data_IF_596767973485
#
_entry.id   IF_596767973485
#
_cell.length_a   1.000
_cell.length_b   1.000
_cell.length_c   1.000
_cell.angle_alpha   90.00
_cell.angle_beta   90.00
_cell.angle_gamma   90.00
#
_symmetry.space_group_name_H-M   'P 1'
#
loop_
_entity.id
_entity.type
_entity.pdbx_description
1 polymer ?
#
# COMPACT_ATOMS: atom_id res chain seq x y z
N UNK A 1 61.45 149.93 -18.30
CA UNK A 1 61.04 149.36 -19.66
C UNK A 1 61.67 148.57 -20.25
N UNK A 2 60.84 147.08 -19.78
CA UNK A 2 61.06 145.81 -20.75
C UNK A 2 60.16 144.84 -20.14
N UNK A 3 58.93 144.65 -20.86
CA UNK A 3 57.86 143.82 -20.71
C UNK A 3 57.49 142.92 -19.41
N UNK A 4 56.89 142.87 -18.79
CA UNK A 4 56.51 141.96 -17.88
C UNK A 4 55.20 141.21 -19.10
N UNK A 5 56.35 140.10 -19.92
CA UNK A 5 55.60 140.14 -21.19
C UNK A 5 54.03 139.43 -20.37
N UNK A 6 53.49 139.95 -21.60
CA UNK A 6 51.94 140.18 -21.40
C UNK A 6 51.63 138.41 -21.57
N UNK A 7 52.53 137.67 -22.03
CA UNK A 7 52.46 135.94 -22.42
C UNK A 7 52.89 135.01 -21.07
N UNK A 8 53.42 135.64 -19.85
CA UNK A 8 53.71 135.09 -18.54
C UNK A 8 52.65 135.57 -17.91
N UNK A 9 51.89 137.28 -17.57
CA UNK A 9 50.77 136.90 -16.99
C UNK A 9 49.65 135.95 -17.52
N UNK A 10 49.75 136.14 -18.97
CA UNK A 10 48.36 135.33 -19.31
C UNK A 10 48.80 133.44 -19.10
N UNK A 11 50.08 133.17 -18.82
CA UNK A 11 50.54 131.87 -18.32
C UNK A 11 50.13 131.51 -17.11
N UNK A 12 50.01 133.10 -16.32
CA UNK A 12 49.87 132.44 -14.64
C UNK A 12 48.13 132.90 -14.58
N UNK A 13 47.52 132.96 -15.19
CA UNK A 13 46.01 133.34 -15.00
C UNK A 13 45.82 131.86 -15.58
N UNK A 14 46.11 131.21 -16.67
CA UNK A 14 45.82 129.91 -17.26
C UNK A 14 46.34 128.81 -16.34
N UNK A 15 47.42 128.92 -15.74
CA UNK A 15 47.81 127.91 -14.63
C UNK A 15 46.83 127.92 -13.55
N UNK A 16 46.59 129.24 -12.97
CA UNK A 16 45.96 129.11 -11.16
C UNK A 16 44.57 129.08 -12.06
N UNK A 17 43.89 129.00 -13.56
CA UNK A 17 42.72 128.54 -13.08
C UNK A 17 42.40 126.99 -13.87
N UNK A 18 43.59 126.63 -14.47
CA UNK A 18 43.84 124.61 -14.15
C UNK A 18 43.62 124.42 -12.96
N UNK A 19 45.19 125.26 -12.45
CA UNK A 19 45.31 124.19 -11.23
C UNK A 19 43.56 124.20 -9.77
N UNK A 20 43.04 125.26 -10.60
CA UNK A 20 41.89 126.10 -9.19
C UNK A 20 40.68 124.74 -9.80
N UNK A 21 40.86 124.24 -11.42
CA UNK A 21 39.59 123.97 -12.18
C UNK A 21 40.29 121.94 -11.30
N UNK A 22 41.26 121.87 -11.77
CA UNK A 22 42.08 120.36 -11.20
C UNK A 22 41.39 120.38 -9.80
N UNK A 23 42.04 121.32 -8.89
CA UNK A 23 41.98 120.93 -7.36
C UNK A 23 40.50 120.86 -7.41
N UNK A 24 38.87 121.50 -7.92
CA UNK A 24 38.04 121.67 -7.69
C UNK A 24 36.96 119.70 -8.43
N UNK A 25 37.92 119.79 -9.61
CA UNK A 25 37.71 118.02 -10.20
C UNK A 25 38.02 117.00 -9.16
N UNK A 26 39.49 117.22 -8.60
CA UNK A 26 40.21 116.06 -7.44
C UNK A 26 39.18 115.89 -6.00
N UNK A 27 39.00 117.06 -5.48
CA UNK A 27 38.16 117.25 -4.34
C UNK A 27 36.73 116.87 -4.86
N UNK A 28 36.07 116.70 -5.78
CA UNK A 28 35.00 115.86 -6.20
C UNK A 28 35.51 114.79 -6.22
N UNK A 29 36.01 113.96 -6.98
CA UNK A 29 36.54 112.67 -7.10
C UNK A 29 37.07 111.97 -5.61
N UNK A 30 37.84 112.92 -4.72
CA UNK A 30 37.61 112.53 -3.37
C UNK A 30 36.43 112.08 -2.94
N UNK A 31 35.39 113.08 -2.49
CA UNK A 31 34.30 113.29 -2.46
C UNK A 31 33.22 112.17 -2.62
N UNK A 32 33.80 111.77 -3.67
CA UNK A 32 32.94 110.71 -4.43
C UNK A 32 33.44 109.11 -4.16
N UNK A 33 34.76 109.19 -4.03
CA UNK A 33 35.58 107.84 -3.80
C UNK A 33 35.16 107.41 -2.15
N UNK A 34 35.29 108.79 -1.13
CA UNK A 34 34.61 108.89 0.67
C UNK A 34 33.38 108.40 0.29
N UNK A 35 32.14 108.83 -0.43
CA UNK A 35 30.89 108.08 -0.32
C UNK A 35 30.93 106.87 -0.80
N UNK A 36 31.43 106.59 -1.85
CA UNK A 36 31.67 105.27 -2.45
C UNK A 36 32.08 104.27 -1.28
N UNK A 37 33.11 104.32 -0.14
CA UNK A 37 33.77 103.79 0.43
C UNK A 37 32.57 103.76 1.52
N UNK A 38 32.00 104.75 1.85
CA UNK A 38 30.88 104.81 3.25
C UNK A 38 29.44 103.86 2.43
N UNK A 39 29.31 103.49 1.29
CA UNK A 39 28.45 102.53 0.51
C UNK A 39 29.20 100.82 1.04
N UNK A 40 30.51 101.03 0.18
CA UNK A 40 30.83 99.80 0.34
C UNK A 40 30.66 98.97 2.16
N UNK A 41 31.53 100.35 3.07
CA UNK A 41 31.32 99.41 4.68
C UNK A 41 29.55 99.13 4.86
N UNK A 42 28.54 99.96 4.37
CA UNK A 42 27.18 99.43 4.70
C UNK A 42 26.98 98.42 3.89
N UNK A 43 27.46 98.11 2.97
CA UNK A 43 27.06 96.46 1.76
C UNK A 43 28.11 95.44 3.14
N UNK A 44 29.13 95.80 3.07
CA UNK A 44 30.00 94.76 4.11
C UNK A 44 29.28 94.47 5.22
N UNK A 45 28.69 95.25 6.12
CA UNK A 45 27.90 95.58 7.27
C UNK A 45 26.81 94.45 7.19
N UNK A 46 26.00 94.77 6.03
CA UNK A 46 24.70 93.82 5.31
C UNK A 46 25.04 92.45 5.62
N UNK A 47 26.18 92.30 4.49
CA UNK A 47 26.68 90.85 4.58
C UNK A 47 27.36 89.96 5.57
N UNK A 48 27.97 90.75 6.65
CA UNK A 48 28.27 89.76 7.82
C UNK A 48 26.66 89.49 8.04
N UNK A 49 25.51 90.82 8.64
CA UNK A 49 24.44 90.09 9.25
C UNK A 49 24.05 88.92 8.55
N UNK A 50 24.30 89.28 6.80
CA UNK A 50 23.58 88.11 6.22
C UNK A 50 24.29 86.57 6.61
N UNK A 51 25.79 86.61 6.59
CA UNK A 51 26.13 85.66 6.90
C UNK A 51 25.77 84.85 8.32
N UNK A 52 25.94 85.91 9.67
CA UNK A 52 24.90 85.68 10.61
C UNK A 52 23.98 84.73 10.29
N UNK A 53 23.22 85.66 9.98
CA UNK A 53 21.58 84.56 10.24
C UNK A 53 21.67 83.64 9.82
N UNK A 54 22.57 83.19 7.94
CA UNK A 54 22.74 81.90 7.17
C UNK A 54 23.16 80.75 8.57
N UNK A 55 24.51 81.18 9.26
CA UNK A 55 24.95 80.54 10.30
C UNK A 55 24.05 79.96 11.66
N UNK A 56 23.47 81.02 11.73
CA UNK A 56 22.39 80.63 12.75
C UNK A 56 21.37 79.60 12.18
N UNK A 57 20.98 80.22 10.81
CA UNK A 57 19.77 79.14 10.20
C UNK A 57 20.36 78.09 9.97
N UNK A 58 21.48 77.38 9.66
CA UNK A 58 22.44 76.36 9.15
C UNK A 58 22.41 75.44 10.66
N UNK A 59 22.62 76.22 11.97
CA UNK A 59 22.72 75.64 13.24
C UNK A 59 22.11 75.29 13.70
N UNK A 60 20.50 75.82 13.69
CA UNK A 60 19.44 75.32 14.32
C UNK A 60 18.77 74.31 12.88
N UNK A 61 19.25 74.23 11.41
CA UNK A 61 18.98 72.99 10.93
C UNK A 61 19.43 71.60 11.51
N UNK A 62 20.67 71.78 11.54
CA UNK A 62 21.72 70.81 11.96
C UNK A 62 20.98 70.41 13.12
N UNK A 63 20.57 71.09 14.43
CA UNK A 63 20.19 71.03 15.48
C UNK A 63 18.87 69.85 15.30
N UNK A 64 17.59 70.38 14.38
CA UNK A 64 16.45 69.77 13.78
C UNK A 64 16.51 68.17 13.29
N UNK A 65 17.91 68.22 12.88
CA UNK A 65 18.29 67.30 12.07
C UNK A 65 18.87 65.90 13.44
N UNK A 66 19.71 66.35 13.93
CA UNK A 66 20.27 65.88 15.16
C UNK A 66 18.73 65.40 15.91
N UNK A 67 17.98 65.90 15.99
CA UNK A 67 16.90 66.13 17.77
C UNK A 67 15.66 64.54 16.77
N UNK A 68 16.40 64.60 15.35
CA UNK A 68 14.82 63.34 14.40
C UNK A 68 15.63 62.66 13.83
N UNK A 69 16.85 62.52 14.51
CA UNK A 69 17.83 61.75 13.77
C UNK A 69 17.91 60.58 13.47
N UNK A 70 17.17 59.97 14.71
CA UNK A 70 16.92 58.35 15.35
C UNK A 70 15.08 58.56 14.24
N UNK A 71 14.42 59.39 14.19
CA UNK A 71 12.92 59.08 13.53
C UNK A 71 13.04 59.32 12.42
N UNK A 72 14.44 59.23 11.30
CA UNK A 72 14.88 59.37 10.13
C UNK A 72 15.64 58.41 9.63
N UNK A 73 16.47 57.54 10.50
CA UNK A 73 16.89 56.29 10.99
C UNK A 73 15.93 54.98 10.63
N UNK A 74 14.40 55.43 11.39
CA UNK A 74 13.64 54.45 12.07
C UNK A 74 13.03 54.46 10.19
N UNK A 75 12.72 56.06 9.28
CA UNK A 75 11.97 55.88 8.76
C UNK A 75 12.74 54.56 7.20
N UNK A 76 14.15 55.01 7.20
CA UNK A 76 14.83 54.66 6.53
C UNK A 76 14.94 53.33 6.66
N UNK A 77 14.85 52.76 7.49
CA UNK A 77 14.49 50.85 7.94
C UNK A 77 13.73 50.59 7.16
N UNK A 78 12.43 51.54 7.62
CA UNK A 78 10.54 51.00 7.45
C UNK A 78 10.64 51.51 5.85
N UNK A 79 11.32 51.95 5.40
CA UNK A 79 11.84 51.97 3.98
C UNK A 79 11.87 50.97 2.98
N UNK A 80 13.33 50.87 3.85
CA UNK A 80 13.72 49.47 3.12
C UNK A 80 13.14 48.02 3.26
N UNK A 81 12.42 48.16 4.62
CA UNK A 81 11.75 46.87 4.71
C UNK A 81 10.17 46.77 3.71
N UNK A 82 9.70 48.18 3.44
CA UNK A 82 8.94 48.20 2.54
C UNK A 82 9.26 48.23 1.07
N UNK A 83 10.80 48.31 0.62
CA UNK A 83 11.05 47.89 -0.69
C UNK A 83 11.01 46.37 -0.83
N UNK A 84 11.54 45.71 0.23
CA UNK A 84 11.95 44.64 0.18
C UNK A 84 10.07 43.75 0.11
N UNK A 85 9.61 44.49 1.14
CA UNK A 85 8.26 43.56 0.86
C UNK A 85 7.66 43.75 -0.77
N UNK A 86 7.51 45.30 -1.12
CA UNK A 86 7.18 45.56 -2.30
C UNK A 86 7.85 44.88 -3.91
N UNK A 87 8.86 44.52 -3.94
CA UNK A 87 10.17 43.60 -4.43
C UNK A 87 9.82 42.11 -4.45
N UNK A 88 9.24 42.12 -3.19
CA UNK A 88 9.25 40.26 -3.06
C UNK A 88 7.63 40.28 -2.99
N UNK A 89 6.54 40.91 -3.03
CA UNK A 89 5.49 40.53 -3.20
C UNK A 89 4.79 39.71 -3.83
N UNK A 90 4.87 39.75 -5.22
CA UNK A 90 4.76 38.84 -6.16
C UNK A 90 5.02 37.39 -6.17
N UNK A 91 6.37 37.27 -5.82
CA UNK A 91 7.14 35.60 -5.95
C UNK A 91 6.56 35.32 -4.34
N UNK A 92 6.51 35.91 -3.41
CA UNK A 92 6.15 35.28 -2.11
C UNK A 92 4.46 34.66 -2.31
N UNK A 93 3.81 35.49 -3.09
CA UNK A 93 2.06 35.06 -3.52
C UNK A 93 2.26 34.22 -4.29
N UNK A 94 3.23 33.85 -5.54
CA UNK A 94 3.33 32.97 -5.99
C UNK A 94 3.73 30.98 -5.32
N UNK A 95 4.70 31.41 -4.24
CA UNK A 95 5.30 30.57 -3.67
C UNK A 95 4.43 29.85 -3.06
N UNK A 96 3.47 31.10 -2.05
CA UNK A 96 2.60 30.64 -1.02
C UNK A 96 1.25 29.75 -1.73
N UNK A 97 0.93 29.71 -3.03
CA UNK A 97 0.05 29.09 -3.84
C UNK A 97 0.61 27.79 -4.29
N UNK A 98 2.00 27.31 -4.15
CA UNK A 98 2.56 25.97 -4.74
C UNK A 98 1.78 24.69 -3.54
N UNK A 99 1.71 24.81 -2.24
CA UNK A 99 1.80 24.23 -1.06
C UNK A 99 -0.02 23.76 -1.93
N UNK A 100 -0.73 24.32 -2.36
CA UNK A 100 -2.45 23.88 -2.70
C UNK A 100 -2.42 23.41 -4.20
N UNK A 101 -1.38 24.23 -5.04
CA UNK A 101 -1.17 23.13 -6.13
C UNK A 101 -0.40 22.11 -6.30
N UNK A 102 0.56 21.22 -5.34
CA UNK A 102 0.90 20.68 -5.45
C UNK A 102 -0.53 19.38 -4.68
N UNK A 103 -0.98 19.75 -3.76
CA UNK A 103 -2.28 19.24 -3.22
C UNK A 103 -3.20 18.17 -4.46
N UNK A 104 -3.75 19.64 -5.15
CA UNK A 104 -4.72 19.76 -5.99
C UNK A 104 -3.87 18.24 -7.34
N UNK A 105 -2.60 18.63 -7.91
CA UNK A 105 -2.41 17.59 -8.28
C UNK A 105 -2.35 15.96 -8.04
N UNK A 106 -1.51 16.46 -7.18
CA UNK A 106 -1.38 15.06 -5.85
C UNK A 106 -3.19 14.13 -6.23
N UNK A 107 -4.19 14.72 -5.70
CA UNK A 107 -5.57 14.29 -5.59
C UNK A 107 -5.88 13.71 -6.36
N UNK A 108 -5.56 14.75 -7.72
CA UNK A 108 -6.07 14.21 -9.17
C UNK A 108 -5.44 13.62 -10.06
N UNK A 109 -4.09 12.77 -9.30
CA UNK A 109 -2.97 12.24 -9.74
C UNK A 109 -2.47 12.58 -11.29
N UNK A 110 -2.14 13.84 -11.33
CA UNK A 110 -1.05 14.40 -12.20
C UNK A 110 0.41 14.08 -11.94
N UNK A 111 0.53 13.08 -11.34
CA UNK A 111 2.26 12.41 -11.08
C UNK A 111 3.45 13.36 -12.30
N UNK A 112 3.62 13.54 -13.18
CA UNK A 112 4.49 14.21 -14.14
C UNK A 112 4.39 15.97 -13.02
N UNK A 113 3.40 16.28 -13.32
CA UNK A 113 3.34 17.80 -13.23
C UNK A 113 3.60 17.70 -11.99
N UNK A 114 2.91 17.19 -11.31
CA UNK A 114 3.82 17.31 -9.23
C UNK A 114 5.33 16.84 -9.19
N UNK A 115 5.67 15.85 -9.58
CA UNK A 115 6.95 15.85 -9.90
C UNK A 115 7.89 17.25 -10.07
N UNK A 116 7.32 17.55 -11.20
CA UNK A 116 7.98 18.73 -12.22
C UNK A 116 7.57 20.05 -11.20
N UNK A 117 6.44 20.34 -10.43
CA UNK A 117 6.98 21.27 -9.28
C UNK A 117 7.57 20.73 -8.30
N UNK A 118 7.64 19.59 -7.86
CA UNK A 118 8.46 19.50 -6.66
C UNK A 118 9.94 19.98 -6.70
N UNK A 119 10.52 19.68 -7.72
CA UNK A 119 11.71 19.65 -8.23
C UNK A 119 12.21 20.90 -8.68
N UNK A 120 11.11 22.14 -8.84
CA UNK A 120 11.10 23.66 -9.02
C UNK A 120 10.69 23.90 -7.36
N UNK A 121 10.33 23.05 -6.43
CA UNK A 121 10.57 23.77 -5.28
C UNK A 121 11.40 23.34 -4.65
N UNK A 122 12.23 21.99 -4.88
CA UNK A 122 13.51 22.16 -4.33
C UNK A 122 14.89 22.62 -4.88
N UNK A 123 14.88 23.30 -5.74
CA UNK A 123 15.98 24.48 -6.48
C UNK A 123 15.60 25.59 -5.56
N UNK A 124 14.79 26.12 -4.99
CA UNK A 124 14.74 27.23 -4.06
C UNK A 124 15.27 26.97 -2.78
N UNK A 125 16.46 28.64 -3.29
CA UNK A 125 17.07 28.27 -1.73
C UNK A 125 16.44 28.60 -0.51
N UNK A 126 16.94 27.92 0.09
CA UNK A 126 16.29 27.57 1.78
C UNK A 126 17.10 28.58 2.77
N UNK A 127 17.51 29.94 1.97
CA UNK A 127 18.77 30.58 3.24
C UNK A 127 17.85 31.49 3.76
N UNK A 128 16.39 31.54 3.86
CA UNK A 128 15.46 32.69 4.18
C UNK A 128 14.10 31.81 5.17
N UNK A 129 14.88 31.93 6.05
CA UNK A 129 13.25 31.14 7.35
C UNK A 129 11.78 31.53 7.03
N UNK A 130 11.26 32.06 5.55
CA UNK A 130 10.40 32.15 4.80
C UNK A 130 9.93 31.19 4.28
N UNK A 131 10.88 30.29 4.00
CA UNK A 131 11.15 29.12 3.24
C UNK A 131 11.04 27.71 3.60
N UNK A 132 10.85 27.88 5.55
CA UNK A 132 11.23 27.07 6.13
C UNK A 132 9.37 25.96 6.05
N UNK A 133 8.56 26.78 5.37
CA UNK A 133 7.04 25.64 5.46
C UNK A 133 7.08 25.09 4.31
N UNK A 134 7.90 25.78 3.23
CA UNK A 134 7.73 25.09 2.01
C UNK A 134 8.55 23.99 1.80
N UNK A 135 9.53 23.78 2.46
CA UNK A 135 10.53 22.70 2.35
C UNK A 135 9.87 21.63 3.04
N UNK A 136 9.07 21.85 4.37
CA UNK A 136 8.01 21.02 5.06
C UNK A 136 7.06 19.94 4.07
N UNK A 137 6.67 21.73 3.46
CA UNK A 137 5.53 20.96 2.54
C UNK A 137 5.90 20.39 1.03
N UNK A 138 7.15 20.13 0.86
CA UNK A 138 7.83 19.72 -0.62
C UNK A 138 8.03 18.34 0.06
N UNK A 139 8.56 18.29 1.28
CA UNK A 139 9.02 17.05 2.06
C UNK A 139 7.67 15.91 2.21
N UNK A 140 6.64 16.75 2.55
CA UNK A 140 5.74 15.65 2.71
C UNK A 140 5.05 15.45 1.30
N UNK A 141 5.00 16.46 0.45
CA UNK A 141 4.55 16.18 -1.09
C UNK A 141 5.23 15.17 -1.75
N UNK A 142 6.68 15.32 -1.39
CA UNK A 142 7.25 13.95 -1.84
C UNK A 142 6.92 12.70 -1.25
N UNK A 143 6.67 12.31 0.03
CA UNK A 143 6.51 10.86 0.39
C UNK A 143 5.25 11.18 -0.09
N UNK A 144 3.78 11.81 -0.22
CA UNK A 144 2.98 11.26 -0.52
C UNK A 144 2.28 10.93 -2.05
N UNK A 145 3.57 11.66 -3.21
CA UNK A 145 3.77 11.06 -4.14
C UNK A 145 4.58 9.46 -4.34
N UNK A 146 5.31 9.80 -3.61
CA UNK A 146 5.93 8.22 -3.26
C UNK A 146 4.97 7.04 -3.22
N UNK A 147 4.04 7.37 -2.14
CA UNK A 147 3.12 6.64 -1.74
C UNK A 147 2.13 5.95 -2.54
N UNK A 148 1.60 7.48 -3.37
CA UNK A 148 0.48 6.85 -4.51
C UNK A 148 0.82 6.13 -5.94
N UNK A 149 2.48 6.49 -5.79
CA UNK A 149 3.05 5.93 -7.48
C UNK A 149 3.30 4.65 -7.09
N UNK A 150 3.85 4.20 -5.71
CA UNK A 150 3.71 2.61 -5.61
C UNK A 150 2.18 2.38 -5.18
N UNK A 151 1.21 3.12 -4.83
CA UNK A 151 -0.21 2.11 -5.13
C UNK A 151 -0.27 2.34 -6.05
N UNK A 152 -0.07 3.22 -7.20
CA UNK A 152 -0.65 2.95 -8.64
C UNK A 152 0.22 1.86 -9.37
N UNK A 153 1.42 1.80 -8.85
CA UNK A 153 2.28 0.43 -9.29
C UNK A 153 1.14 -1.28 -8.84
N UNK A 154 0.90 -1.39 -7.23
CA UNK A 154 0.32 -2.46 -6.92
C UNK A 154 -0.63 -2.35 -7.34
N UNK A 155 -2.00 -1.93 -7.73
CA UNK A 155 -3.29 -1.91 -7.77
C UNK A 155 -3.73 -1.96 -9.53
N UNK A 156 -2.63 -0.78 -10.33
CA UNK A 156 -3.58 -0.64 -11.47
C UNK A 156 -2.71 -2.04 -12.02
N UNK A 157 -3.75 -2.25 -13.19
CA UNK A 157 -2.78 -3.33 -14.59
C UNK A 157 -2.91 -2.66 -15.81
N UNK A 158 -3.01 -1.16 -16.00
CA UNK A 158 -3.20 -0.37 -17.09
C UNK A 158 -1.56 -0.34 -17.27
N UNK A 159 -0.81 -0.76 -18.42
CA UNK A 159 0.12 -0.58 -19.19
C UNK A 159 0.57 0.76 -19.21
N UNK A 160 -0.13 1.83 -19.68
CA UNK A 160 0.53 3.22 -19.80
C UNK A 160 0.26 3.69 -18.02
N UNK A 161 -0.57 3.74 -17.24
CA UNK A 161 -0.32 4.24 -15.85
C UNK A 161 0.70 3.75 -15.31
N UNK A 162 0.86 2.46 -14.97
CA UNK A 162 2.01 1.67 -14.70
C UNK A 162 3.49 2.44 -14.48
N UNK A 163 3.51 1.96 -16.52
CA UNK A 163 4.86 2.78 -17.11
C UNK A 163 5.33 3.92 -16.37
N UNK A 164 3.75 5.04 -16.86
CA UNK A 164 4.25 6.23 -15.93
C UNK A 164 4.70 6.38 -14.73
N UNK A 165 3.98 5.52 -14.06
CA UNK A 165 4.13 5.92 -12.08
C UNK A 165 5.80 5.20 -12.13
N UNK A 166 6.46 3.98 -12.81
CA UNK A 166 7.65 3.64 -13.27
C UNK A 166 8.51 4.92 -13.07
N UNK A 167 8.04 5.63 -14.32
CA UNK A 167 9.30 6.26 -14.96
C UNK A 167 9.21 7.50 -13.87
N UNK A 168 8.14 7.93 -13.19
CA UNK A 168 8.12 9.27 -11.95
C UNK A 168 8.55 8.46 -10.78
N UNK A 169 8.97 7.17 -10.74
CA UNK A 169 9.32 6.77 -9.07
C UNK A 169 11.17 6.56 -9.88
N UNK A 170 11.80 6.15 -10.90
CA UNK A 170 12.92 6.65 -11.29
C UNK A 170 13.61 7.72 -11.54
N UNK A 171 12.26 8.87 -11.70
CA UNK A 171 13.05 10.18 -11.80
C UNK A 171 12.85 11.00 -9.99
N UNK A 172 12.18 10.53 -9.53
CA UNK A 172 11.79 10.93 -8.25
C UNK A 172 13.56 10.45 -7.23
N UNK A 173 13.54 9.33 -7.01
CA UNK A 173 14.68 8.81 -6.51
C UNK A 173 16.34 8.54 -7.72
N UNK A 174 16.01 8.85 -8.65
CA UNK A 174 17.09 8.64 -9.29
C UNK A 174 17.61 7.28 -9.23
N UNK A 175 16.48 6.12 -9.69
CA UNK A 175 16.94 4.89 -9.88
C UNK A 175 17.30 4.24 -10.74
N UNK A 176 18.38 3.66 -10.64
CA UNK A 176 18.63 2.90 -11.81
C UNK A 176 17.66 1.49 -12.24
N UNK A 177 17.73 1.42 -13.46
CA UNK A 177 16.44 0.81 -14.37
C UNK A 177 16.40 -0.75 -13.61
N UNK A 178 17.30 -1.37 -12.93
CA UNK A 178 17.10 -2.70 -12.14
C UNK A 178 16.33 -2.60 -10.93
N UNK A 179 16.67 -1.13 -10.31
CA UNK A 179 16.20 -0.81 -9.30
C UNK A 179 14.15 -0.56 -9.08
N UNK A 180 14.11 -0.14 -10.08
CA UNK A 180 12.41 0.39 -10.68
C UNK A 180 11.81 -1.59 -10.99
N UNK A 181 12.49 -2.34 -11.54
CA UNK A 181 11.77 -3.61 -11.43
C UNK A 181 12.24 -4.24 -10.41
N UNK A 182 13.00 -4.28 -9.19
CA UNK A 182 12.40 -4.45 -7.87
C UNK A 182 11.29 -4.31 -7.39
N UNK A 183 11.04 -2.55 -7.25
CA UNK A 183 9.78 -2.11 -6.83
C UNK A 183 8.81 -2.43 -7.61
N UNK A 184 9.05 -2.62 -8.74
CA UNK A 184 7.79 -3.10 -9.61
C UNK A 184 6.94 -4.72 -8.85
N UNK A 185 8.17 -5.69 -8.77
CA UNK A 185 7.51 -6.74 -8.68
C UNK A 185 7.43 -6.73 -6.91
N UNK A 186 8.19 -6.28 -5.87
CA UNK A 186 7.51 -6.24 -5.08
C UNK A 186 6.15 -5.21 -4.46
N UNK A 187 5.75 -3.93 -5.60
CA UNK A 187 4.63 -3.84 -5.35
C UNK A 187 3.60 -4.74 -5.41
N UNK A 188 3.91 -5.78 -6.28
CA UNK A 188 2.75 -6.88 -6.97
C UNK A 188 2.49 -7.86 -6.30
N UNK A 189 3.70 -8.01 -5.39
CA UNK A 189 3.98 -9.02 -4.05
C UNK A 189 2.80 -8.80 -2.91
N UNK A 190 2.98 -7.61 -3.00
CA UNK A 190 2.35 -6.82 -1.45
C UNK A 190 1.19 -6.60 -2.17
N UNK A 191 0.60 -6.46 -3.33
CA UNK A 191 -0.75 -6.89 -3.94
C UNK A 191 -0.74 -7.79 -3.43
N UNK A 192 -0.30 -8.58 -3.97
CA UNK A 192 -0.81 -10.35 -3.83
C UNK A 192 -1.14 -10.79 -2.68
N UNK A 193 -0.02 -10.11 -1.65
CA UNK A 193 -0.66 -10.73 -0.12
C UNK A 193 -1.72 -10.05 0.47
N UNK A 194 -2.11 -8.82 0.00
CA UNK A 194 -3.37 -8.02 0.52
C UNK A 194 -4.45 -9.01 -0.04
N UNK A 195 -4.66 -9.76 -1.20
CA UNK A 195 -5.49 -10.20 -1.67
C UNK A 195 -5.78 -11.86 -0.98
N UNK A 196 -4.63 -12.33 -1.05
CA UNK A 196 -4.73 -13.49 -0.15
C UNK A 196 -5.31 -13.07 1.49
N UNK A 197 -4.89 -12.05 1.76
CA UNK A 197 -5.35 -11.30 3.21
C UNK A 197 -7.00 -11.59 3.98
N UNK A 198 -7.07 -10.89 2.28
CA UNK A 198 -8.65 -10.30 2.16
C UNK A 198 -9.26 -11.41 2.29
N UNK A 199 -8.85 -12.42 1.00
CA UNK A 199 -10.06 -13.77 1.05
C UNK A 199 -9.82 -14.48 2.19
N UNK A 200 -8.68 -14.42 2.76
CA UNK A 200 -8.29 -15.76 3.83
C UNK A 200 -9.43 -16.11 5.05
N UNK A 201 -11.01 -15.46 4.97
CA UNK A 201 -11.98 -15.53 5.50
C UNK A 201 -12.50 -17.14 6.15
N UNK A 202 -12.77 -17.44 7.21
CA UNK A 202 -13.46 -18.76 7.60
C UNK A 202 -14.48 -19.68 6.84
N UNK A 203 -15.20 -18.66 5.84
CA UNK A 203 -15.99 -19.29 4.69
C UNK A 203 -15.66 -19.36 3.17
N UNK A 204 -14.53 -18.85 3.15
CA UNK A 204 -14.11 -18.17 1.64
C UNK A 204 -13.51 -19.77 0.90
N UNK A 205 -14.11 -20.45 -0.99
CA UNK A 205 -14.13 -21.17 -1.25
C UNK A 205 -12.34 -20.70 -1.89
N UNK A 206 -11.69 -21.89 -1.32
CA UNK A 206 -10.27 -22.00 -2.22
C UNK A 206 -10.14 -21.70 -3.70
N UNK A 207 -11.08 -22.92 -4.02
CA UNK A 207 -10.86 -22.64 -5.19
C UNK A 207 -11.44 -21.16 -6.23
N UNK A 208 -12.38 -20.45 -5.49
CA UNK A 208 -12.65 -19.04 -5.85
C UNK A 208 -10.89 -18.07 -5.81
N UNK A 209 -10.65 -18.62 -4.42
CA UNK A 209 -9.53 -17.86 -4.43
C UNK A 209 -7.89 -18.13 -5.22
N UNK A 210 -8.27 -19.61 -6.01
CA UNK A 210 -7.17 -19.97 -6.59
C UNK A 210 -7.51 -19.42 -8.14
N UNK A 211 -8.64 -19.34 -8.58
CA UNK A 211 -8.79 -18.65 -9.63
C UNK A 211 -9.01 -16.67 -9.94
N UNK A 212 -9.34 -16.20 -8.67
CA UNK A 212 -8.58 -14.57 -8.52
C UNK A 212 -6.51 -14.76 -8.44
N UNK A 213 -6.07 -15.80 -8.08
CA UNK A 213 -4.92 -15.78 -8.10
C UNK A 213 -4.03 -15.99 -10.02
N UNK A 214 -4.88 -16.93 -10.33
CA UNK A 214 -4.92 -17.05 -11.69
C UNK A 214 -5.02 -15.79 -12.31
N UNK A 215 -6.07 -15.29 -12.43
CA UNK A 215 -6.56 -13.86 -12.93
C UNK A 215 -5.39 -12.82 -12.81
N UNK A 216 -5.01 -12.66 -11.20
CA UNK A 216 -3.79 -11.88 -11.05
C UNK A 216 -2.28 -12.26 -11.81
N UNK A 217 -1.90 -13.79 -11.49
CA UNK A 217 -0.88 -13.84 -12.53
C UNK A 217 -0.59 -13.62 -13.87
N UNK A 218 -1.75 -14.13 -14.15
CA UNK A 218 -1.52 -14.00 -16.33
C UNK A 218 -1.52 -12.08 -16.30
N UNK A 219 -2.24 -11.29 -15.43
CA UNK A 219 -2.08 -9.97 -15.77
C UNK A 219 -0.86 -9.59 -15.18
N UNK A 220 -0.25 -10.31 -14.17
CA UNK A 220 1.25 -9.69 -14.22
C UNK A 220 2.41 -10.06 -15.31
N UNK A 221 2.16 -11.48 -15.72
CA UNK A 221 2.71 -11.78 -16.63
C UNK A 221 2.97 -10.85 -17.81
N UNK A 222 1.71 -10.79 -18.40
CA UNK A 222 1.52 -10.03 -19.26
C UNK A 222 1.81 -8.41 -19.41
N UNK A 223 2.09 -7.79 -18.04
CA UNK A 223 2.33 -6.74 -17.95
C UNK A 223 3.95 -6.63 -17.85
N UNK A 224 4.17 -7.45 -16.74
CA UNK A 224 5.85 -7.74 -16.56
C UNK A 224 6.43 -7.51 -17.69
N UNK A 225 6.04 -8.82 -18.51
CA UNK A 225 6.50 -8.75 -20.41
C UNK A 225 6.65 -6.86 -21.15
N UNK A 226 5.58 -6.65 -21.10
CA UNK A 226 5.23 -5.22 -21.71
C UNK A 226 5.95 -4.07 -21.04
N UNK A 227 5.98 -4.06 -19.87
CA UNK A 227 6.32 -2.89 -18.87
C UNK A 227 7.92 -3.37 -18.96
N UNK A 228 8.34 -4.18 -18.49
CA UNK A 228 10.02 -4.66 -18.05
C UNK A 228 10.30 -5.88 -19.60
N UNK A 229 11.59 -5.89 -19.87
CA UNK A 229 12.29 -6.69 -20.15
C UNK A 229 12.05 -7.80 -20.52
N UNK A 230 11.96 -8.87 -21.52
CA UNK A 230 11.70 -9.91 -21.42
C UNK A 230 12.53 -11.17 -20.40
N UNK A 231 14.30 -10.67 -20.38
CA UNK A 231 15.35 -11.08 -19.52
C UNK A 231 15.38 -10.60 -18.25
N UNK A 232 14.45 -11.02 -17.33
CA UNK A 232 14.84 -10.78 -16.01
C UNK A 232 14.90 -11.52 -14.99
N UNK A 233 15.87 -11.79 -14.31
CA UNK A 233 15.96 -13.32 -13.11
C UNK A 233 15.19 -12.45 -12.00
N UNK A 234 14.98 -11.54 -11.81
CA UNK A 234 13.58 -11.13 -10.91
C UNK A 234 12.23 -11.17 -11.14
N UNK A 235 12.02 -11.80 -12.20
CA UNK A 235 10.64 -12.28 -12.86
C UNK A 235 10.74 -13.88 -11.77
N UNK A 236 11.25 -14.63 -12.03
CA UNK A 236 11.52 -16.00 -11.46
C UNK A 236 11.81 -15.49 -9.78
N UNK A 237 12.43 -14.89 -9.55
CA UNK A 237 11.91 -15.21 -7.67
C UNK A 237 10.97 -14.51 -7.14
N UNK A 238 10.15 -13.11 -7.94
CA UNK A 238 8.78 -13.31 -7.58
C UNK A 238 7.61 -14.26 -7.73
N UNK A 239 8.47 -15.20 -8.67
CA UNK A 239 7.41 -16.75 -9.18
C UNK A 239 7.59 -17.53 -7.85
N UNK A 240 8.82 -17.01 -7.75
CA UNK A 240 9.22 -18.68 -6.11
C UNK A 240 8.69 -17.88 -5.09
N UNK A 241 8.34 -16.35 -4.63
CA UNK A 241 7.74 -15.65 -4.04
C UNK A 241 6.27 -16.04 -3.20
N UNK A 242 5.52 -15.87 -4.85
CA UNK A 242 3.90 -16.27 -5.07
C UNK A 242 4.04 -17.71 -4.39
N UNK A 243 4.61 -18.72 -5.24
CA UNK A 243 4.48 -19.81 -4.75
C UNK A 243 4.66 -20.59 -2.92
N UNK A 244 5.47 -19.82 -2.52
CA UNK A 244 5.66 -19.57 -0.99
C UNK A 244 4.75 -19.53 -0.33
N UNK A 245 3.95 -18.31 -0.62
CA UNK A 245 2.92 -17.61 -0.15
C UNK A 245 1.65 -18.39 -0.30
N UNK A 246 1.31 -19.37 -1.49
CA UNK A 246 0.67 -20.22 -1.96
C UNK A 246 0.53 -21.36 -0.78
N UNK A 247 1.65 -21.68 -1.25
CA UNK A 247 2.04 -23.22 0.26
C UNK A 247 1.72 -22.84 1.67
N UNK A 248 2.27 -21.60 1.80
CA UNK A 248 1.73 -21.43 3.15
C UNK A 248 -0.05 -21.12 3.38
N UNK A 249 -0.49 -20.13 2.49
CA UNK A 249 -1.70 -20.31 2.33
C UNK A 249 -2.65 -21.54 2.74
N UNK A 250 -2.23 -22.71 1.53
CA UNK A 250 -2.60 -23.61 1.24
C UNK A 250 -2.81 -24.47 2.79
N UNK A 251 -1.84 -24.45 3.08
CA UNK A 251 -1.17 -25.27 4.88
C UNK A 251 -1.86 -24.71 5.68
N UNK A 252 -2.26 -23.52 5.72
CA UNK A 252 -3.38 -23.14 6.99
C UNK A 252 -5.25 -23.20 6.83
N UNK A 253 -5.46 -23.47 5.41
CA UNK A 253 -6.94 -23.17 5.23
C UNK A 253 -7.13 -24.50 4.55
N UNK A 254 -6.66 -25.47 4.15
CA UNK A 254 -6.79 -26.85 3.80
C UNK A 254 -8.58 -27.26 3.72
N UNK A 255 -9.20 -28.09 3.04
CA UNK A 255 -11.06 -28.07 3.06
C UNK A 255 -10.89 -29.09 4.06
N UNK A 256 -12.28 -29.44 4.62
CA UNK A 256 -12.41 -30.86 5.75
C UNK A 256 -12.84 -32.00 4.48
N UNK A 257 -13.09 -31.73 3.04
CA UNK A 257 -13.38 -32.63 2.16
C UNK A 257 -12.14 -33.11 1.09
N UNK A 258 -12.47 -34.71 1.18
CA UNK A 258 -10.88 -35.29 -0.18
C UNK A 258 -11.40 -34.47 -1.35
N UNK A 259 -12.75 -34.51 -1.86
CA UNK A 259 -13.36 -34.33 -3.31
C UNK A 259 -12.64 -32.73 -3.18
N UNK A 260 -12.99 -31.60 -2.26
CA UNK A 260 -12.46 -30.77 -3.01
C UNK A 260 -10.67 -30.24 -2.34
N UNK A 261 -10.12 -31.21 -1.88
CA UNK A 261 -8.99 -30.64 -2.30
C UNK A 261 -8.46 -31.72 -3.50
N UNK A 262 -9.34 -32.90 -4.03
CA UNK A 262 -8.86 -33.10 -5.81
C UNK A 262 -9.16 -32.09 -6.53
N UNK A 263 -9.81 -30.75 -6.36
CA UNK A 263 -10.63 -30.30 -7.22
C UNK A 263 -9.26 -28.82 -6.94
N UNK A 264 -8.84 -29.26 -6.00
CA UNK A 264 -7.88 -27.92 -5.66
C UNK A 264 -6.48 -28.46 -6.24
N UNK A 265 -6.32 -29.15 -6.57
CA UNK A 265 -5.10 -30.29 -6.88
C UNK A 265 -4.89 -30.19 -8.45
N UNK A 266 -6.06 -30.09 -9.60
CA UNK A 266 -6.68 -30.46 -10.65
C UNK A 266 -6.02 -28.19 -10.70
N UNK A 267 -7.14 -27.56 -10.26
CA UNK A 267 -6.40 -25.97 -10.77
C UNK A 267 -5.58 -25.83 -10.33
N UNK A 268 -4.30 -25.85 -8.92
CA UNK A 268 -3.05 -25.71 -8.87
C UNK A 268 -2.08 -26.23 -10.15
N UNK A 269 -2.66 -27.86 -10.86
CA UNK A 269 -1.84 -28.30 -11.75
C UNK A 269 -1.92 -27.53 -12.73
N UNK A 270 -3.15 -26.82 -13.58
CA UNK A 270 -3.33 -25.92 -14.72
C UNK A 270 -2.37 -24.69 -14.32
N UNK A 271 -2.40 -24.09 -12.94
CA UNK A 271 -1.77 -22.58 -13.01
C UNK A 271 -0.41 -23.06 -13.06
N UNK A 272 0.21 -24.07 -12.24
CA UNK A 272 1.38 -24.59 -12.47
C UNK A 272 2.09 -24.65 -14.60
N UNK A 273 1.20 -24.94 -15.26
CA UNK A 273 1.69 -25.29 -16.54
C UNK A 273 1.08 -24.73 -17.53
N UNK A 274 0.45 -23.70 -16.94
CA UNK A 274 0.07 -22.21 -17.34
C UNK A 274 0.97 -21.30 -16.86
N UNK A 275 1.60 -21.02 -16.16
CA UNK A 275 2.18 -20.26 -15.41
C UNK A 275 3.45 -20.12 -14.89
N UNK A 276 3.72 -20.89 -14.10
CA UNK A 276 4.85 -21.37 -13.08
C UNK A 276 6.09 -21.82 -14.55
N UNK A 277 5.36 -22.96 -15.08
CA UNK A 277 6.69 -24.14 -15.52
C UNK A 277 6.86 -23.23 -17.23
N UNK A 278 6.45 -22.37 -17.75
CA UNK A 278 6.72 -21.18 -19.03
C UNK A 278 7.97 -20.24 -18.55
N UNK A 279 7.71 -19.75 -17.19
CA UNK A 279 8.48 -19.09 -16.14
C UNK A 279 9.73 -19.57 -15.97
N UNK A 280 9.71 -20.83 -16.06
CA UNK A 280 11.26 -21.97 -15.57
C UNK A 280 11.22 -22.28 -14.05
N UNK A 281 9.99 -21.91 -13.33
CA UNK A 281 9.62 -22.68 -12.54
C UNK A 281 8.47 -23.63 -12.10
N UNK A 282 8.81 -24.86 -11.28
CA UNK A 282 7.77 -25.63 -10.94
C UNK A 282 7.89 -25.80 -9.39
N UNK A 283 5.92 -25.37 -9.27
CA UNK A 283 5.68 -25.05 -8.02
C UNK A 283 5.09 -26.62 -7.62
N UNK A 284 4.70 -27.38 -8.37
CA UNK A 284 4.13 -28.85 -8.17
C UNK A 284 4.58 -29.46 -6.95
N UNK A 285 6.09 -29.95 -6.74
CA UNK A 285 6.69 -30.58 -5.84
C UNK A 285 6.25 -30.23 -4.02
N UNK A 286 6.08 -28.86 -4.36
CA UNK A 286 6.31 -28.44 -3.32
C UNK A 286 4.91 -28.29 -2.85
N UNK A 287 3.96 -27.77 -3.14
CA UNK A 287 2.45 -27.57 -3.20
C UNK A 287 1.70 -29.27 -2.92
N UNK A 288 2.18 -29.67 -4.26
CA UNK A 288 1.53 -31.32 -3.98
C UNK A 288 1.91 -32.26 -1.83
N UNK A 289 3.02 -32.06 -1.91
CA UNK A 289 3.42 -32.07 -0.13
C UNK A 289 2.64 -31.58 0.78
N UNK A 290 2.48 -30.21 0.20
CA UNK A 290 1.32 -30.15 1.47
C UNK A 290 -0.16 -30.85 1.42
N UNK A 291 -0.68 -30.89 0.08
CA UNK A 291 -1.84 -31.19 -0.37
C UNK A 291 -2.06 -32.83 0.36
N UNK A 292 -0.97 -33.14 -0.14
CA UNK A 292 -0.97 -34.59 0.45
C UNK A 292 -0.87 -35.04 2.01
N UNK A 293 -0.18 -34.43 2.83
CA UNK A 293 0.13 -34.54 4.40
C UNK A 293 -1.41 -34.23 4.51
N UNK A 294 -2.00 -33.23 4.07
CA UNK A 294 -3.67 -32.84 4.81
C UNK A 294 -4.79 -34.34 4.57
N UNK A 295 -4.37 -34.23 3.20
CA UNK A 295 -5.17 -36.30 2.98
C UNK A 295 -5.02 -37.12 4.00
N UNK A 296 -3.42 -37.01 3.99
CA UNK A 296 -3.10 -38.15 5.45
C UNK A 296 -4.00 -38.08 6.37
N UNK A 297 -3.66 -37.48 6.65
CA UNK A 297 -4.09 -36.68 7.99
C UNK A 297 -6.13 -36.48 8.09
N UNK A 298 -6.83 -36.10 6.95
CA UNK A 298 -7.87 -36.76 6.94
C UNK A 298 -8.10 -37.81 6.65
N UNK A 299 -7.52 -38.85 5.94
CA UNK A 299 -7.86 -40.01 5.88
C UNK A 299 -7.72 -40.72 7.16
N UNK A 300 -6.56 -40.19 8.23
CA UNK A 300 -6.18 -40.92 9.44
C UNK A 300 -7.51 -40.45 10.39
N UNK A 301 -8.05 -39.63 10.14
CA UNK A 301 -9.37 -39.17 11.17
C UNK A 301 -10.56 -39.57 10.63
N UNK A 302 -10.58 -39.98 9.37
CA UNK A 302 -11.75 -40.64 8.53
C UNK A 302 -11.64 -42.16 9.40
N UNK A 303 -10.55 -42.56 9.37
CA UNK A 303 -9.74 -44.10 9.49
C UNK A 303 -10.61 -44.35 10.91
N UNK A 304 -9.93 -43.41 11.94
CA UNK A 304 -9.83 -43.55 13.29
C UNK A 304 -11.54 -43.37 13.64
N UNK A 305 -12.56 -42.45 12.99
CA UNK A 305 -13.46 -42.70 14.04
C UNK A 305 -14.85 -43.61 12.99
N UNK A 306 -14.02 -44.09 11.89
CA UNK A 306 -14.92 -45.88 11.35
C UNK A 306 -14.61 -46.75 11.96
N UNK A 307 -12.95 -46.96 12.39
CA UNK A 307 -12.30 -47.70 13.24
C UNK A 307 -13.43 -47.81 15.03
N UNK A 308 -13.64 -46.44 15.21
CA UNK A 308 -14.25 -46.73 16.53
C UNK A 308 -15.69 -47.12 16.45
N UNK A 309 -16.90 -46.57 15.50
CA UNK A 309 -17.94 -46.96 14.52
C UNK A 309 -18.04 -48.29 14.97
N UNK A 310 -16.99 -49.23 14.50
CA UNK A 310 -16.79 -50.50 14.03
C UNK A 310 -16.98 -50.88 15.29
N UNK A 311 -15.92 -50.55 16.35
CA UNK A 311 -16.22 -51.19 17.85
C UNK A 311 -17.01 -51.26 18.48
N UNK A 312 -18.27 -50.19 18.07
CA UNK A 312 -19.23 -49.95 18.74
C UNK A 312 -20.24 -50.92 17.96
N UNK A 313 -20.25 -51.15 16.39
CA UNK A 313 -20.76 -52.45 15.94
C UNK A 313 -20.77 -53.42 16.46
N UNK A 314 -18.97 -53.96 16.97
CA UNK A 314 -18.71 -55.13 17.42
C UNK A 314 -19.53 -55.13 18.74
N UNK A 315 -19.41 -54.54 20.01
CA UNK A 315 -19.62 -54.16 21.23
C UNK A 315 -20.92 -54.16 21.31
N UNK A 316 -21.98 -53.65 20.49
CA UNK A 316 -23.66 -53.92 20.51
C UNK A 316 -23.67 -55.31 20.14
N UNK A 317 -23.35 -56.07 19.42
CA UNK A 317 -23.70 -57.21 18.55
C UNK A 317 -23.14 -58.18 19.52
N UNK A 318 -21.80 -58.09 20.23
CA UNK A 318 -21.49 -59.26 21.27
C UNK A 318 -22.48 -59.40 22.70
N UNK A 319 -23.24 -58.27 23.14
CA UNK A 319 -24.11 -57.59 23.98
C UNK A 319 -25.59 -58.36 23.29
N UNK A 320 -25.94 -57.96 22.28
CA UNK A 320 -26.79 -59.16 21.69
C UNK A 320 -26.92 -60.80 21.47
N UNK A 321 -25.37 -60.69 21.21
CA UNK A 321 -25.13 -62.30 20.93
C UNK A 321 -25.08 -63.17 22.91
N UNK A 322 -25.09 -62.71 23.81
CA UNK A 322 -25.43 -63.42 24.85
C UNK A 322 -26.31 -64.15 24.80
N UNK A 323 -27.58 -63.43 24.50
CA UNK A 323 -28.82 -64.65 24.68
C UNK A 323 -29.12 -65.64 23.15
N UNK A 324 -28.65 -66.31 22.62
CA UNK A 324 -28.95 -66.03 21.56
C UNK A 324 -27.75 -67.66 21.25
N UNK A 325 -28.22 -68.70 21.02
CA UNK A 325 -27.59 -70.13 21.10
C UNK A 325 -26.80 -70.72 19.66
N UNK A 326 -27.31 -69.84 18.38
CA UNK A 326 -26.65 -70.18 17.28
C UNK A 326 -25.62 -69.61 16.95
N UNK A 327 -24.51 -69.86 16.68
CA UNK A 327 -23.13 -69.78 15.93
C UNK A 327 -22.50 -68.09 15.56
N UNK A 328 -22.99 -67.49 16.65
CA UNK A 328 -22.04 -66.15 16.22
C UNK A 328 -20.82 -65.87 16.05
N UNK A 329 -19.47 -67.29 15.75
CA UNK A 329 -18.34 -67.14 15.28
C UNK A 329 -18.17 -66.79 13.50
N UNK A 330 -19.41 -67.18 12.66
CA UNK A 330 -19.02 -67.22 11.05
C UNK A 330 -19.44 -65.71 11.05
N UNK A 331 -20.26 -65.19 11.20
CA UNK A 331 -20.62 -63.86 11.35
C UNK A 331 -19.50 -62.55 11.98
N UNK A 332 -19.21 -62.79 12.70
CA UNK A 332 -18.17 -62.46 13.54
C UNK A 332 -16.30 -62.67 12.32
N UNK A 333 -16.38 -63.59 12.04
CA UNK A 333 -15.21 -63.65 10.89
C UNK A 333 -14.90 -63.55 9.88
N UNK A 334 -16.38 -62.82 9.17
CA UNK A 334 -16.46 -61.93 8.05
C UNK A 334 -16.54 -60.28 8.53
N UNK A 335 -16.66 -59.65 9.96
CA UNK A 335 -16.80 -58.73 10.70
C UNK A 335 -15.24 -58.70 10.99
N UNK A 336 -14.46 -59.58 11.41
CA UNK A 336 -13.11 -59.16 11.89
C UNK A 336 -12.15 -59.23 10.58
N UNK A 337 -12.53 -60.12 9.66
CA UNK A 337 -11.43 -59.72 8.43
C UNK A 337 -11.99 -58.39 7.50
N UNK A 338 -12.92 -58.11 7.88
CA UNK A 338 -13.27 -56.72 7.48
C UNK A 338 -12.25 -55.47 8.29
N UNK A 339 -12.39 -55.49 9.41
CA UNK A 339 -11.77 -54.66 10.48
C UNK A 339 -10.60 -55.03 9.91
N UNK A 340 -9.98 -56.21 10.05
CA UNK A 340 -7.92 -56.28 9.91
C UNK A 340 -8.00 -55.78 8.53
N UNK A 341 -8.62 -55.84 7.21
CA UNK A 341 -8.05 -55.47 5.84
C UNK A 341 -8.48 -54.18 5.90
N UNK A 342 -9.39 -53.14 6.51
CA UNK A 342 -9.48 -52.05 6.66
C UNK A 342 -8.43 -51.52 7.54
N UNK A 343 -8.02 -51.81 8.47
CA UNK A 343 -6.62 -51.68 9.34
C UNK A 343 -5.36 -51.45 8.65
N UNK A 344 -5.30 -52.49 7.82
CA UNK A 344 -3.81 -52.75 7.20
C UNK A 344 -3.69 -51.70 5.77
N UNK A 345 -5.21 -51.36 5.30
CA UNK A 345 -4.94 -50.71 4.11
C UNK A 345 -4.66 -49.17 4.33
N UNK A 346 -5.16 -48.95 5.69
CA UNK A 346 -4.64 -47.88 6.73
C UNK A 346 -3.45 -47.40 6.88
N UNK A 347 -3.26 -48.84 8.03
CA UNK A 347 -1.45 -48.50 8.11
C UNK A 347 -0.51 -48.48 6.59
N UNK A 348 -1.16 -49.22 5.43
CA UNK A 348 -0.16 -48.97 4.34
C UNK A 348 -0.39 -47.31 3.83
N UNK A 349 -1.35 -47.35 4.14
CA UNK A 349 -1.85 -45.46 3.42
C UNK A 349 -0.98 -44.80 4.52
N UNK A 350 -0.61 -44.82 5.83
CA UNK A 350 -0.39 -44.08 6.84
C UNK A 350 1.40 -44.32 6.77
N UNK A 351 2.18 -45.79 6.13
CA UNK A 351 3.32 -45.80 6.15
C UNK A 351 3.90 -45.59 4.77
N UNK A 352 3.33 -45.19 3.70
CA UNK A 352 3.98 -44.67 2.31
C UNK A 352 4.56 -43.37 2.66
N UNK A 353 5.53 -43.42 2.01
CA UNK A 353 6.68 -42.31 1.41
C UNK A 353 5.91 -41.71 0.92
N UNK A 354 6.01 -40.02 1.01
CA UNK A 354 5.30 -38.93 0.47
C UNK A 354 5.73 -39.14 -0.94
N UNK A 355 6.97 -39.70 -1.27
CA UNK A 355 7.44 -39.47 -2.42
C UNK A 355 6.40 -40.51 -3.46
N UNK A 356 6.02 -41.32 -3.05
CA UNK A 356 5.31 -42.50 -3.70
C UNK A 356 3.76 -42.27 -3.85
N UNK A 357 3.55 -41.17 -3.93
CA UNK A 357 1.99 -40.43 -3.63
C UNK A 357 1.95 -39.81 -5.02
N UNK A 358 1.53 -40.25 -5.74
CA UNK A 358 1.55 -39.55 -7.92
C UNK A 358 0.06 -39.82 -7.69
N UNK A 359 0.09 -38.36 -8.49
CA UNK A 359 -1.63 -38.67 -9.20
C UNK A 359 -2.76 -39.80 -9.39
N UNK A 360 -2.12 -41.29 -9.59
CA UNK A 360 -2.64 -42.12 -9.36
C UNK A 360 -3.02 -42.69 -8.34
N UNK A 361 -2.55 -42.01 -7.00
CA UNK A 361 -2.96 -42.53 -5.15
C UNK A 361 -3.82 -41.69 -4.80
N UNK A 362 -4.40 -40.40 -5.82
CA UNK A 362 -5.70 -40.32 -5.39
C UNK A 362 -7.04 -41.02 -5.53
N UNK A 363 -6.43 -41.26 -6.92
CA UNK A 363 -8.01 -41.95 -7.95
C UNK A 363 -7.94 -43.67 -6.77
N UNK A 364 -6.92 -44.03 -6.43
CA UNK A 364 -6.45 -45.13 -6.09
C UNK A 364 -7.38 -45.29 -4.90
N UNK A 365 -6.46 -44.10 -3.79
CA UNK A 365 -7.45 -43.97 -2.54
C UNK A 365 -9.11 -43.95 -2.58
N UNK A 366 -9.48 -43.20 -3.60
CA UNK A 366 -10.91 -43.22 -4.10
C UNK A 366 -11.18 -44.61 -4.20
N UNK A 367 -10.71 -45.33 -5.17
CA UNK A 367 -11.17 -46.34 -5.90
C UNK A 367 -11.06 -47.51 -4.37
N UNK A 368 -10.50 -47.59 -3.25
CA UNK A 368 -9.76 -48.40 -2.34
C UNK A 368 -11.12 -48.49 -1.58
N UNK A 369 -11.68 -46.93 -1.26
CA UNK A 369 -12.57 -46.31 -0.33
C UNK A 369 -13.89 -46.93 -0.97
N UNK A 370 -13.84 -46.54 -1.99
CA UNK A 370 -15.15 -46.74 -3.12
C UNK A 370 -15.16 -48.26 -2.87
N UNK A 371 -14.02 -49.54 -3.03
CA UNK A 371 -14.27 -50.67 -3.45
C UNK A 371 -14.57 -51.20 -1.90
N UNK A 372 -14.43 -50.57 -1.03
CA UNK A 372 -14.45 -51.02 0.68
C UNK A 372 -15.98 -51.03 0.99
N UNK A 373 -16.16 -49.46 0.40
CA UNK A 373 -17.75 -49.20 1.20
C UNK A 373 -18.61 -50.34 0.26
N UNK A 374 -18.53 -50.55 -1.17
CA UNK A 374 -18.88 -51.43 -2.02
C UNK A 374 -19.01 -52.97 -1.18
N UNK A 375 -18.28 -53.04 -0.94
CA UNK A 375 -18.08 -54.18 -0.52
C UNK A 375 -18.86 -54.46 1.02
N UNK A 376 -19.01 -52.94 1.88
CA UNK A 376 -19.73 -53.19 3.22
C UNK A 376 -21.29 -53.58 2.64
N UNK A 377 -21.41 -52.54 1.68
CA UNK A 377 -23.11 -52.63 0.82
C UNK A 377 -22.88 -54.03 0.60
N UNK A 378 -22.36 -54.58 -0.23
CA UNK A 378 -22.87 -55.85 -0.78
C UNK A 378 -22.51 -56.94 0.08
N UNK A 379 -21.56 -57.11 1.81
CA UNK A 379 -22.10 -57.94 2.65
C UNK A 379 -23.29 -57.58 3.53
N UNK A 380 -23.56 -56.14 3.28
CA UNK A 380 -24.68 -55.86 3.89
C UNK A 380 -25.99 -56.02 3.19
N UNK A 381 -25.92 -56.13 2.12
CA UNK A 381 -27.19 -56.60 0.95
C UNK A 381 -28.51 -57.76 1.27
N UNK A 382 -27.70 -59.16 1.25
CA UNK A 382 -28.47 -59.66 2.49
C UNK A 382 -28.82 -59.54 3.30
N UNK A 383 -28.51 -58.99 4.48
CA UNK A 383 -29.43 -58.39 5.67
C UNK A 383 -30.17 -57.42 5.45
N UNK A 384 -30.03 -56.74 4.57
CA UNK A 384 -31.34 -55.39 3.64
C UNK A 384 -32.08 -56.04 3.09
N UNK A 385 -31.85 -57.19 2.22
CA UNK A 385 -33.07 -57.80 1.60
C UNK A 385 -33.62 -59.09 2.05
N UNK A 386 -33.66 -59.58 3.53
CA UNK A 386 -34.54 -60.41 4.17
C UNK A 386 -36.19 -60.37 4.66
N UNK A 387 -36.96 -60.63 4.30
CA UNK A 387 -38.26 -60.83 4.88
C UNK A 387 -38.02 -61.59 5.97
N UNK A 388 -39.35 -61.41 6.79
CA UNK A 388 -39.34 -62.00 8.62
C UNK A 388 -37.92 -61.77 9.33
N UNK A 389 -36.77 -60.92 9.45
CA UNK A 389 -35.87 -60.37 10.45
C UNK A 389 -36.96 -60.11 11.69
N UNK A 390 -35.58 -61.01 12.71
CA UNK A 390 -36.08 -60.30 14.19
C UNK A 390 -36.13 -59.15 14.73
N UNK A 391 -36.84 -58.94 15.48
CA UNK A 391 -36.04 -56.88 15.99
C UNK A 391 -34.63 -56.81 16.17
N UNK A 392 -34.18 -57.48 16.02
CA UNK A 392 -32.29 -57.29 16.11
C UNK A 392 -31.79 -57.17 15.25
N UNK A 393 -32.33 -58.21 13.86
CA UNK A 393 -31.84 -58.16 12.62
C UNK A 393 -32.61 -56.78 12.10
N UNK A 394 -33.16 -56.62 12.34
CA UNK A 394 -34.04 -55.15 11.93
C UNK A 394 -32.85 -53.62 12.61
N UNK A 395 -32.81 -53.79 13.69
CA UNK A 395 -31.55 -52.88 14.40
C UNK A 395 -30.39 -52.95 13.78
N UNK A 396 -29.62 -54.55 13.65
CA UNK A 396 -28.60 -54.33 12.67
C UNK A 396 -28.37 -53.72 11.25
N UNK A 397 -30.03 -54.23 11.19
CA UNK A 397 -30.41 -53.20 9.26
C UNK A 397 -29.96 -51.82 9.78
N UNK A 398 -30.79 -51.13 10.57
CA UNK A 398 -30.83 -49.82 10.45
C UNK A 398 -29.38 -49.10 11.15
N UNK A 399 -28.41 -49.84 11.58
CA UNK A 399 -27.02 -49.54 11.95
C UNK A 399 -26.22 -49.65 10.73
N UNK A 400 -26.52 -50.76 10.05
CA UNK A 400 -25.94 -50.73 8.53
C UNK A 400 -26.54 -49.83 7.74
N UNK A 401 -27.01 -49.68 7.64
CA UNK A 401 -28.02 -48.70 6.74
C UNK A 401 -27.33 -47.06 7.16
N UNK A 402 -27.52 -46.67 8.05
CA UNK A 402 -26.37 -45.52 8.56
C UNK A 402 -25.63 -45.45 8.85
N UNK A 403 -24.66 -46.84 8.57
CA UNK A 403 -23.33 -46.55 8.81
C UNK A 403 -23.06 -46.67 7.03
N UNK A 404 -23.64 -46.70 5.87
CA UNK A 404 -23.88 -46.82 4.43
C UNK A 404 -23.95 -45.39 4.24
N UNK A 405 -24.46 -44.78 4.64
CA UNK A 405 -25.51 -43.37 4.46
C UNK A 405 -24.21 -42.31 5.18
N UNK A 406 -23.94 -42.69 6.25
CA UNK A 406 -22.47 -41.96 6.82
C UNK A 406 -20.95 -42.19 5.68
N UNK A 407 -20.91 -43.19 5.91
CA UNK A 407 -19.65 -43.27 4.55
C UNK A 407 -19.90 -42.46 3.01
N UNK A 408 -20.97 -42.78 2.54
CA UNK A 408 -21.66 -42.06 1.57
C UNK A 408 -21.49 -40.36 1.74
N UNK A 409 -21.95 -39.49 2.71
CA UNK A 409 -21.93 -38.47 3.10
C UNK A 409 -20.31 -37.70 3.26
N UNK A 410 -19.68 -38.90 3.54
CA UNK A 410 -18.59 -38.39 4.04
C UNK A 410 -17.58 -38.28 2.39
N UNK A 411 -18.06 -38.77 1.40
CA UNK A 411 -17.22 -38.84 -0.09
C UNK A 411 -18.22 -38.01 -1.05
N UNK A 412 -19.79 -38.26 -0.80
CA UNK A 412 -20.16 -37.47 -1.67
C UNK A 412 -21.63 -36.56 -1.27
N UNK A 413 -21.28 -35.17 -0.81
CA UNK A 413 -21.48 -34.48 -0.02
C UNK A 413 -23.28 -34.04 -1.26
N UNK A 414 -23.74 -34.86 -2.49
CA UNK A 414 -24.65 -34.13 -3.42
C UNK A 414 -25.34 -35.42 -3.34
N UNK A 415 -25.08 -36.44 -2.83
CA UNK A 415 -26.24 -38.00 -3.36
C UNK A 415 -27.37 -37.68 -2.63
N UNK A 416 -28.25 -37.89 -3.04
CA UNK A 416 -29.27 -37.46 -2.98
C UNK A 416 -30.00 -38.80 -1.50
N UNK A 417 -30.60 -38.08 -0.60
CA UNK A 417 -31.72 -38.82 1.01
C UNK A 417 -32.31 -39.99 0.37
N UNK A 418 -31.53 -40.75 0.89
CA UNK A 418 -32.90 -42.03 1.13
C UNK A 418 -32.89 -41.84 2.21
N UNK A 419 -34.61 -40.90 2.25
CA UNK A 419 -35.04 -41.19 3.48
C UNK A 419 -35.78 -42.53 4.37
N UNK A 420 -35.68 -43.13 5.09
CA UNK A 420 -36.11 -43.73 6.10
C UNK A 420 -37.94 -44.15 5.85
N UNK A 421 -38.39 -43.04 5.55
CA UNK A 421 -40.00 -42.98 5.25
C UNK A 421 -40.31 -43.50 3.78
N UNK A 422 -39.29 -44.22 3.20
CA UNK A 422 -39.44 -44.92 1.69
C UNK A 422 -39.83 -46.24 1.99
N UNK A 423 -39.76 -46.76 3.35
CA UNK A 423 -39.84 -48.71 3.60
C UNK A 423 -41.52 -48.84 4.07
N UNK A 424 -42.00 -49.64 3.49
CA UNK A 424 -43.03 -50.17 4.21
C UNK A 424 -43.28 -50.77 5.86
N UNK A 425 -44.08 -50.09 6.63
CA UNK A 425 -43.83 -50.83 8.06
C UNK A 425 -42.54 -48.95 8.87
N UNK A 426 -42.58 -47.68 7.77
CA UNK A 426 -41.71 -46.95 8.77
C UNK A 426 -42.00 -46.67 10.21
N UNK A 427 -43.25 -46.84 10.54
CA UNK A 427 -44.02 -46.24 11.89
C UNK A 427 -43.72 -47.21 13.11
N UNK A 428 -43.83 -48.62 12.96
CA UNK A 428 -43.85 -49.15 13.67
C UNK A 428 -42.10 -49.73 14.00
N UNK A 429 -41.66 -49.42 12.94
CA UNK A 429 -40.22 -49.54 12.79
C UNK A 429 -39.43 -48.47 13.22
N UNK A 430 -40.20 -47.12 13.42
CA UNK A 430 -39.33 -46.17 14.04
C UNK A 430 -39.82 -46.02 15.75
N UNK A 431 -40.77 -46.22 15.93
CA UNK A 431 -41.69 -46.49 17.35
C UNK A 431 -40.99 -47.46 18.24
N UNK A 432 -40.76 -48.66 17.60
CA UNK A 432 -39.62 -49.98 18.10
C UNK A 432 -38.16 -49.43 18.34
N UNK A 433 -37.60 -48.76 17.41
CA UNK A 433 -36.13 -47.97 17.69
C UNK A 433 -36.12 -46.86 18.42
N UNK A 434 -37.15 -45.80 18.72
CA UNK A 434 -37.31 -44.80 19.99
C UNK A 434 -37.65 -45.37 21.19
N UNK A 435 -38.13 -46.67 21.58
CA UNK A 435 -38.68 -47.40 22.79
C UNK A 435 -36.89 -47.90 23.06
N UNK A 436 -36.32 -48.62 22.02
CA UNK A 436 -35.12 -49.51 22.27
C UNK A 436 -33.81 -48.52 22.85
N UNK A 437 -33.96 -47.25 21.95
CA UNK A 437 -33.29 -45.85 22.53
C UNK A 437 -33.21 -45.53 23.99
N UNK A 438 -35.35 -45.10 24.22
CA UNK A 438 -34.89 -44.80 25.21
C UNK A 438 -34.69 -45.93 26.72
N UNK A 439 -34.40 -47.54 26.24
CA UNK A 439 -34.47 -48.49 27.39
C UNK A 439 -33.05 -48.08 27.41
N UNK A 440 -32.20 -48.12 26.55
CA UNK A 440 -30.64 -47.97 26.49
C UNK A 440 -30.46 -46.79 27.40
N UNK A 441 -31.20 -45.46 27.34
CA UNK A 441 -30.82 -44.32 27.67
C UNK A 441 -31.32 -45.10 29.47
N UNK A 442 -32.31 -45.47 29.57
CA UNK A 442 -32.61 -45.86 31.35
C UNK A 442 -31.14 -46.58 32.03
N UNK A 443 -31.04 -47.47 31.32
CA UNK A 443 -29.54 -48.52 31.68
C UNK A 443 -28.11 -47.60 31.99
N UNK A 444 -28.71 -46.30 31.60
CA UNK A 444 -27.01 -45.42 32.03
C UNK A 444 -27.48 -44.36 33.02
N UNK A 445 -28.52 -44.52 33.68
CA UNK A 445 -29.33 -43.65 34.74
C UNK A 445 -29.29 -44.40 36.46
N UNK A 446 -28.52 -45.94 36.22
CA UNK A 446 -28.18 -46.33 37.35
C UNK A 446 -27.11 -47.16 37.23
#
# INVERSE_FOLDING_TARGET
>A
MLSVDASILQKIEVLESQIKSQSVQECKEFIQALANTGKIQELNSKLITNLEICRASTLKFKEKVFQHSETIEKILKEQQKLEVLSNMQGVITEILEIPQLMRNLLNSRHYKEALQLLQFIERIPSSSGVFEELEKCSQNARKKLMDNLLDTVSEQFDIEKVKNALDCLKTLNSLPDEKVISVFFECKFTSFKKILEKLSGPNTNILTILGQIDDFLVKVDFLGKKVLSEDCEKFILFYVDVINEIIVFLGKNIPGSIGEIAEICKKIGEINEKIFVPVGCNAWPEISKVLLLSVREKISTYTAKTLVNFENLIKVYTWESFGSKDNPLLEFGSLAVLYNNTLHIINETRLMPIEELKEQFFDSILAIVKKTIDMIIDKARPLMNTTGLTKQQLVMRGLMIRYVELAKSALYPNFIQFSVDTFPGSDEYRESLMKAMDEILLIKTE
#
